data_IF_786659151402
#
_entry.id   IF_786659151402
#
_cell.length_a   1.000
_cell.length_b   1.000
_cell.length_c   1.000
_cell.angle_alpha   90.00
_cell.angle_beta   90.00
_cell.angle_gamma   90.00
#
_symmetry.space_group_name_H-M   'P 1'
#
loop_
_entity.id
_entity.type
_entity.pdbx_description
1 polymer ?
#
# COMPACT_ATOMS: atom_id res chain seq x y z
N UNK A 1 -27.79 -20.64 8.29
CA UNK A 1 -28.79 -19.88 8.19
C UNK A 1 -29.73 -20.32 6.54
N UNK A 2 -30.86 -20.80 6.46
CA UNK A 2 -32.18 -21.56 6.39
C UNK A 2 -32.62 -22.64 5.99
N UNK A 3 -32.79 -23.71 6.58
CA UNK A 3 -33.87 -24.37 6.02
C UNK A 3 -35.25 -24.64 6.55
N UNK A 4 -36.09 -23.29 5.79
CA UNK A 4 -37.67 -24.11 5.78
C UNK A 4 -38.16 -25.29 5.38
N UNK A 5 -38.46 -26.04 6.33
CA UNK A 5 -39.55 -27.28 6.40
C UNK A 5 -40.71 -26.99 6.84
N UNK A 6 -41.39 -27.17 6.64
CA UNK A 6 -42.76 -26.94 7.28
C UNK A 6 -43.71 -28.64 6.70
N UNK A 7 -43.31 -29.48 7.22
CA UNK A 7 -43.96 -30.63 7.45
C UNK A 7 -45.52 -30.61 7.93
N UNK A 8 -46.67 -30.56 7.23
CA UNK A 8 -47.97 -30.77 8.17
C UNK A 8 -48.16 -32.14 9.24
N UNK A 9 -47.71 -32.22 10.31
CA UNK A 9 -48.50 -33.62 10.77
C UNK A 9 -49.96 -32.66 11.68
N UNK A 10 -50.93 -33.47 11.21
CA UNK A 10 -52.30 -33.19 11.73
C UNK A 10 -52.55 -34.07 12.76
N UNK A 11 -51.86 -33.41 14.22
CA UNK A 11 -52.75 -33.87 14.87
C UNK A 11 -53.77 -33.02 16.25
N UNK A 12 -54.80 -33.97 16.41
CA UNK A 12 -56.16 -33.13 17.31
C UNK A 12 -55.90 -32.58 18.62
N UNK A 13 -55.16 -31.58 18.72
CA UNK A 13 -55.63 -31.14 20.41
C UNK A 13 -56.09 -29.66 20.38
N UNK A 14 -57.21 -29.79 20.64
CA UNK A 14 -57.74 -28.56 21.31
C UNK A 14 -57.32 -28.17 22.58
N UNK A 15 -56.25 -26.87 22.40
CA UNK A 15 -57.21 -25.68 23.45
C UNK A 15 -56.16 -24.51 23.15
N UNK A 16 -56.36 -23.21 23.38
CA UNK A 16 -56.13 -21.85 23.16
C UNK A 16 -54.63 -21.75 23.59
N UNK A 17 -54.28 -21.30 22.63
CA UNK A 17 -53.25 -20.26 22.59
C UNK A 17 -53.21 -19.62 21.02
N UNK A 18 -53.75 -18.28 20.73
CA UNK A 18 -53.87 -18.13 19.27
C UNK A 18 -52.54 -17.07 19.32
N UNK A 19 -50.90 -17.79 19.13
CA UNK A 19 -50.32 -17.12 18.52
C UNK A 19 -50.10 -16.96 16.97
N UNK A 20 -50.38 -16.09 16.52
CA UNK A 20 -50.81 -16.20 14.71
C UNK A 20 -49.48 -16.77 14.37
N UNK A 21 -49.15 -17.92 13.63
CA UNK A 21 -48.72 -18.59 13.37
C UNK A 21 -48.39 -17.90 11.75
N UNK A 22 -47.79 -16.32 11.79
CA UNK A 22 -47.43 -16.27 10.67
C UNK A 22 -46.61 -16.87 9.45
N UNK A 23 -47.09 -16.95 8.44
CA UNK A 23 -46.58 -17.88 7.28
C UNK A 23 -44.79 -17.12 7.18
N UNK A 24 -43.76 -17.18 7.69
CA UNK A 24 -42.62 -16.99 7.34
C UNK A 24 -42.57 -17.18 6.13
N UNK A 25 -42.60 -16.44 4.93
CA UNK A 25 -41.78 -16.26 3.93
C UNK A 25 -40.87 -16.28 4.17
N UNK A 26 -39.91 -17.47 4.10
CA UNK A 26 -38.47 -17.43 3.47
C UNK A 26 -37.77 -16.12 2.87
N UNK A 27 -37.30 -15.38 3.31
CA UNK A 27 -37.06 -14.22 3.00
C UNK A 27 -35.13 -14.42 2.63
N UNK A 28 -34.70 -15.53 2.54
CA UNK A 28 -33.28 -15.79 2.20
C UNK A 28 -32.95 -15.76 0.83
N UNK A 29 -34.03 -16.40 0.23
CA UNK A 29 -33.56 -17.06 -1.33
C UNK A 29 -33.29 -15.81 -1.83
N UNK A 30 -34.37 -14.26 -2.39
CA UNK A 30 -33.96 -13.36 -2.83
C UNK A 30 -32.41 -13.16 -1.98
N UNK A 31 -32.58 -12.33 -1.28
CA UNK A 31 -30.99 -12.85 -0.68
C UNK A 31 -29.65 -13.09 -1.20
N UNK A 32 -30.16 -14.49 -1.20
CA UNK A 32 -28.91 -15.49 -1.70
C UNK A 32 -28.60 -15.35 -3.39
N UNK A 33 -29.67 -14.79 -4.02
CA UNK A 33 -29.74 -14.44 -5.23
C UNK A 33 -28.96 -13.56 -5.67
N UNK A 34 -28.91 -12.50 -5.20
CA UNK A 34 -28.75 -10.79 -5.01
C UNK A 34 -27.16 -11.12 -4.74
N UNK A 35 -26.31 -11.57 -4.02
CA UNK A 35 -25.43 -12.00 -3.22
C UNK A 35 -24.58 -12.88 -4.49
N UNK A 36 -25.02 -13.82 -4.28
CA UNK A 36 -24.36 -14.71 -5.59
C UNK A 36 -24.29 -13.66 -7.33
N UNK A 37 -24.95 -13.09 -7.55
CA UNK A 37 -25.12 -11.86 -8.77
C UNK A 37 -23.37 -11.37 -7.91
N UNK A 38 -23.56 -10.75 -6.96
CA UNK A 38 -22.51 -9.69 -6.66
C UNK A 38 -21.18 -10.09 -6.92
N UNK A 39 -21.23 -11.76 -6.29
CA UNK A 39 -19.92 -12.32 -6.26
C UNK A 39 -19.21 -12.58 -7.66
N UNK A 40 -20.23 -13.07 -8.52
CA UNK A 40 -19.88 -13.20 -9.84
C UNK A 40 -19.50 -12.23 -10.66
N UNK A 41 -20.18 -10.89 -10.21
CA UNK A 41 -19.87 -9.62 -10.61
C UNK A 41 -18.92 -9.03 -10.34
N UNK A 42 -17.95 -9.20 -9.39
CA UNK A 42 -16.52 -8.78 -8.43
C UNK A 42 -15.54 -10.22 -9.50
N UNK A 43 -15.79 -11.48 -9.02
CA UNK A 43 -14.40 -11.91 -9.77
C UNK A 43 -14.48 -11.94 -11.53
N UNK A 44 -15.38 -11.26 -12.33
CA UNK A 44 -15.34 -10.73 -13.44
C UNK A 44 -14.76 -9.43 -13.33
N UNK A 45 -15.28 -8.56 -12.45
CA UNK A 45 -14.23 -7.23 -12.53
C UNK A 45 -12.70 -7.62 -12.57
N UNK A 46 -12.50 -8.39 -10.97
CA UNK A 46 -11.55 -8.41 -10.76
C UNK A 46 -10.37 -9.38 -11.60
N UNK A 47 -10.82 -10.24 -12.56
CA UNK A 47 -10.07 -11.26 -13.46
C UNK A 47 -9.60 -10.20 -14.63
N UNK A 48 -10.56 -9.12 -14.85
CA UNK A 48 -10.75 -8.38 -15.84
C UNK A 48 -9.45 -7.25 -15.62
N UNK A 49 -9.17 -6.79 -14.54
CA UNK A 49 -8.12 -5.64 -13.94
C UNK A 49 -7.14 -6.58 -14.20
N UNK A 50 -6.50 -7.61 -13.71
CA UNK A 50 -5.58 -8.31 -13.66
C UNK A 50 -4.84 -9.00 -15.11
N UNK A 51 -6.07 -8.92 -16.00
CA UNK A 51 -6.05 -8.94 -17.27
C UNK A 51 -5.49 -8.00 -18.03
N UNK A 52 -5.98 -7.13 -17.82
CA UNK A 52 -5.96 -5.30 -18.57
C UNK A 52 -5.04 -4.65 -17.44
N UNK A 53 -4.48 -4.95 -16.49
CA UNK A 53 -3.71 -4.10 -15.80
C UNK A 53 -2.49 -4.27 -15.57
N UNK A 54 -1.61 -3.40 -15.77
CA UNK A 54 0.15 -3.57 -15.43
C UNK A 54 0.22 -3.24 -14.42
N UNK A 55 0.60 -4.52 -13.75
CA UNK A 55 0.61 -4.97 -12.21
C UNK A 55 2.46 -3.99 -12.10
N UNK A 56 3.13 -3.73 -13.44
CA UNK A 56 4.24 -3.59 -13.03
C UNK A 56 4.75 -1.90 -12.92
N UNK A 57 3.75 -1.34 -13.54
CA UNK A 57 3.35 0.37 -12.62
C UNK A 57 3.60 0.35 -10.93
N UNK A 58 2.73 -0.50 -10.32
CA UNK A 58 2.75 -0.77 -8.96
C UNK A 58 4.58 -0.83 -8.41
N UNK A 59 5.54 -1.97 -8.89
CA UNK A 59 6.21 -2.58 -8.63
C UNK A 59 7.67 -2.10 -8.76
N UNK A 60 7.74 -1.02 -10.14
CA UNK A 60 8.88 -1.08 -10.61
C UNK A 60 8.37 1.08 -10.19
N UNK A 61 9.84 1.74 -9.52
CA UNK A 61 9.58 2.77 -9.45
C UNK A 61 10.01 3.56 -10.69
N UNK A 62 9.39 5.10 -10.96
CA UNK A 62 9.83 5.73 -11.97
C UNK A 62 10.48 6.98 -11.63
N UNK A 63 11.44 7.41 -12.17
CA UNK A 63 12.34 8.74 -12.25
C UNK A 63 11.34 9.78 -12.37
N UNK A 64 11.68 10.73 -11.95
CA UNK A 64 11.18 12.51 -12.25
C UNK A 64 10.60 12.44 -13.42
N UNK A 65 11.19 12.25 -14.73
CA UNK A 65 10.50 12.33 -16.31
C UNK A 65 9.98 11.22 -16.49
N UNK A 66 9.54 10.86 -15.29
CA UNK A 66 8.46 9.83 -16.32
C UNK A 66 9.10 8.51 -16.36
N UNK A 67 9.63 7.85 -16.70
CA UNK A 67 10.84 6.70 -17.44
C UNK A 67 10.78 5.79 -16.31
N UNK A 68 10.65 4.50 -16.52
CA UNK A 68 10.51 3.16 -15.61
C UNK A 68 11.97 2.89 -15.11
N UNK A 69 12.22 2.55 -14.26
CA UNK A 69 13.75 2.04 -13.87
C UNK A 69 14.03 0.46 -14.37
N UNK A 70 14.85 0.30 -14.90
CA UNK A 70 14.75 -1.12 -15.09
C UNK A 70 13.81 -1.82 -16.68
N UNK A 71 13.00 -0.76 -17.09
CA UNK A 71 12.25 -1.56 -18.55
C UNK A 71 12.54 -0.14 -19.36
N UNK A 72 12.71 1.57 -18.84
CA UNK A 72 12.87 2.18 -19.84
C UNK A 72 13.77 2.64 -19.98
N UNK A 73 15.00 2.17 -18.47
CA UNK A 73 16.89 2.31 -18.39
C UNK A 73 16.58 1.18 -18.13
N UNK A 74 16.99 0.12 -18.94
CA UNK A 74 17.42 -1.21 -18.62
C UNK A 74 18.73 -1.56 -18.11
N UNK A 75 19.77 -0.86 -17.75
CA UNK A 75 21.12 -0.38 -16.96
C UNK A 75 20.94 0.05 -16.06
N UNK A 76 19.95 0.45 -15.46
CA UNK A 76 20.08 1.53 -14.04
C UNK A 76 18.00 1.24 -13.37
N UNK A 77 18.14 -0.58 -12.88
CA UNK A 77 17.14 -0.90 -12.28
C UNK A 77 16.53 -0.04 -10.38
N UNK A 78 17.38 0.44 -9.85
CA UNK A 78 17.07 1.19 -8.60
C UNK A 78 16.79 2.39 -8.78
N UNK A 79 16.04 3.16 -8.02
CA UNK A 79 15.55 4.31 -7.99
C UNK A 79 16.38 5.28 -6.48
N UNK A 80 16.89 6.11 -6.97
CA UNK A 80 17.69 7.08 -6.02
C UNK A 80 16.65 8.66 -5.81
N UNK A 81 16.68 8.81 -3.90
CA UNK A 81 15.85 10.03 -4.35
C UNK A 81 16.72 10.81 -3.91
N UNK A 82 17.01 12.08 -4.39
CA UNK A 82 17.90 13.42 -3.80
C UNK A 82 17.62 13.69 -2.21
N UNK A 83 16.43 13.72 -1.88
CA UNK A 83 16.30 13.96 -0.29
C UNK A 83 14.96 13.05 -0.19
N UNK A 84 15.15 11.87 0.67
CA UNK A 84 14.01 11.14 1.09
C UNK A 84 13.24 11.43 2.24
N UNK A 85 13.86 12.32 3.49
CA UNK A 85 13.54 12.97 4.44
C UNK A 85 12.59 14.34 4.53
N UNK A 86 12.61 14.93 2.76
CA UNK A 86 11.37 15.67 2.63
C UNK A 86 10.23 14.82 2.04
N UNK A 87 10.36 13.05 1.54
CA UNK A 87 8.77 12.88 1.49
C UNK A 87 8.39 12.14 2.41
N UNK A 88 9.26 11.79 3.57
CA UNK A 88 8.52 10.85 4.70
C UNK A 88 7.77 12.33 5.60
N UNK A 89 8.41 13.43 5.36
CA UNK A 89 7.99 14.18 6.29
C UNK A 89 6.38 14.78 5.64
N UNK A 90 6.13 14.46 4.38
CA UNK A 90 4.75 14.70 3.70
C UNK A 90 4.11 13.40 3.93
N UNK A 91 4.16 12.52 4.61
CA UNK A 91 3.62 11.31 4.81
C UNK A 91 2.73 11.02 4.09
N UNK A 92 1.40 10.87 4.18
CA UNK A 92 0.16 10.29 3.07
C UNK A 92 -0.10 11.01 1.92
N UNK A 93 0.42 12.39 2.50
CA UNK A 93 0.19 12.97 1.21
C UNK A 93 0.88 12.69 -0.20
N UNK A 94 1.98 12.11 -0.07
CA UNK A 94 2.90 11.84 -1.14
C UNK A 94 2.93 10.62 -2.08
N UNK A 95 1.00 9.96 -1.31
CA UNK A 95 0.61 9.21 -2.89
C UNK A 95 -0.67 9.76 -3.78
N UNK A 96 -0.93 11.14 -2.81
CA UNK A 96 -1.75 12.06 -4.25
C UNK A 96 -0.90 13.07 -4.94
N UNK A 97 0.06 13.31 -4.22
CA UNK A 97 1.25 14.90 -5.20
C UNK A 97 2.80 14.57 -5.14
N UNK A 98 2.63 13.09 -5.12
CA UNK A 98 4.34 12.79 -5.29
C UNK A 98 4.96 13.28 -4.41
N UNK A 99 6.56 12.78 -4.29
CA UNK A 99 7.84 13.49 -3.76
C UNK A 99 8.05 14.88 -4.33
N UNK A 100 7.96 16.19 -4.02
CA UNK A 100 8.65 17.01 -4.67
C UNK A 100 9.96 17.25 -4.52
N UNK A 101 10.85 16.10 -4.46
CA UNK A 101 12.26 15.51 -4.77
C UNK A 101 12.66 15.17 -6.20
N UNK A 102 13.45 15.24 -6.55
CA UNK A 102 14.28 14.80 -7.86
C UNK A 102 14.29 13.53 -7.85
N UNK A 103 14.13 12.46 -8.41
CA UNK A 103 14.23 11.06 -8.13
C UNK A 103 15.02 10.54 -9.49
N UNK A 104 16.19 9.75 -9.41
CA UNK A 104 16.98 9.38 -10.66
C UNK A 104 17.10 7.89 -10.78
N UNK A 105 17.23 7.09 -11.95
CA UNK A 105 17.48 5.81 -11.77
C UNK A 105 19.24 5.90 -11.57
N UNK A 106 19.32 4.61 -11.11
CA UNK A 106 21.63 3.84 -11.26
C UNK A 106 20.98 2.39 -11.48
N UNK A 107 22.31 2.82 -11.74
CA UNK A 107 22.85 0.71 -11.83
C UNK A 107 23.21 0.17 -10.25
N UNK A 108 23.80 0.70 -9.85
CA UNK A 108 23.74 0.09 -8.64
C UNK A 108 23.55 1.41 -7.30
N UNK A 109 23.02 0.72 -5.94
CA UNK A 109 23.12 1.91 -5.12
C UNK A 109 24.71 2.32 -4.13
N UNK A 110 24.64 3.37 -3.50
CA UNK A 110 25.83 4.05 -3.55
C UNK A 110 26.23 3.35 -1.49
N UNK A 111 27.36 2.76 -1.85
CA UNK A 111 28.07 2.58 -0.21
C UNK A 111 28.67 3.35 0.10
N UNK A 112 28.68 4.74 -0.65
CA UNK A 112 29.76 5.45 0.42
C UNK A 112 28.59 6.83 0.29
N UNK A 113 29.07 7.47 1.70
CA UNK A 113 28.93 8.92 1.72
C UNK A 113 29.96 9.82 0.90
N UNK A 114 28.89 10.73 0.66
CA UNK A 114 29.15 12.49 -0.42
C UNK A 114 28.36 13.36 0.32
N UNK A 115 29.22 15.05 0.58
CA UNK A 115 28.35 15.65 1.29
C UNK A 115 29.68 17.22 0.54
N UNK A 116 28.91 18.27 -0.14
CA UNK A 116 29.58 19.53 -0.24
C UNK A 116 30.40 19.82 0.69
N UNK A 117 30.07 19.42 2.22
CA UNK A 117 30.70 19.91 3.24
C UNK A 117 31.45 19.15 4.24
N UNK A 118 31.93 17.82 3.60
CA UNK A 118 33.13 17.33 4.20
C UNK A 118 34.16 17.27 4.40
N UNK A 119 34.73 17.39 5.51
CA UNK A 119 35.74 17.51 5.61
C UNK A 119 37.07 17.05 5.20
N UNK A 120 36.76 15.55 5.00
CA UNK A 120 38.05 14.72 4.55
C UNK A 120 37.66 14.68 2.87
N UNK A 121 38.45 15.37 2.12
CA UNK A 121 39.31 15.86 1.68
C UNK A 121 38.59 14.98 0.24
N UNK A 122 37.78 14.39 -0.49
CA UNK A 122 37.23 14.11 -1.55
C UNK A 122 35.81 14.45 -1.93
N UNK A 123 35.47 15.30 -2.31
CA UNK A 123 34.54 16.33 -2.42
C UNK A 123 34.79 15.85 -4.31
N UNK A 124 34.94 14.85 -4.36
CA UNK A 124 34.93 14.68 -5.93
C UNK A 124 33.92 14.43 -6.98
N UNK A 125 34.12 15.29 -7.97
CA UNK A 125 32.61 15.21 -8.84
C UNK A 125 32.05 13.73 -9.36
N UNK A 126 33.37 13.02 -9.22
CA UNK A 126 32.99 11.51 -10.07
C UNK A 126 31.54 10.67 -8.51
N UNK A 127 31.54 11.46 -7.38
CA UNK A 127 31.20 10.66 -6.05
C UNK A 127 29.48 11.56 -6.27
N UNK A 128 29.34 12.63 -6.97
CA UNK A 128 28.03 12.92 -6.86
C UNK A 128 27.16 12.87 -7.89
N UNK A 129 25.93 12.45 -7.64
CA UNK A 129 25.11 11.60 -8.33
C UNK A 129 23.55 12.85 -8.82
N UNK A 130 23.90 12.52 -10.38
CA UNK A 130 23.40 14.06 -10.28
C UNK A 130 21.88 13.94 -11.58
N UNK A 131 21.04 14.39 -12.23
CA UNK A 131 19.96 14.04 -12.68
C UNK A 131 20.31 12.78 -13.91
N UNK A 132 19.46 11.96 -14.61
CA UNK A 132 19.91 10.82 -15.86
C UNK A 132 20.63 9.92 -14.56
N UNK A 133 20.88 9.82 -13.56
CA UNK A 133 21.91 8.96 -12.72
C UNK A 133 23.27 8.73 -13.35
N UNK A 134 24.16 9.80 -13.63
CA UNK A 134 25.31 10.34 -13.98
C UNK A 134 25.88 10.60 -13.21
N UNK A 135 27.43 10.63 -13.12
CA UNK A 135 28.23 11.72 -12.23
C UNK A 135 28.21 12.87 -12.64
N UNK A 136 28.64 13.93 -11.72
CA UNK A 136 28.76 15.60 -12.13
C UNK A 136 30.51 15.96 -13.39
N UNK A 137 31.12 14.51 -13.39
CA UNK A 137 31.98 14.81 -14.18
C UNK A 137 31.79 14.41 -15.87
N UNK A 138 30.07 13.94 -16.46
CA UNK A 138 29.44 14.07 -17.46
C UNK A 138 29.48 15.49 -17.95
N UNK A 139 29.79 15.13 -19.45
CA UNK A 139 30.05 16.57 -20.42
C UNK A 139 28.71 17.46 -20.13
N UNK A 140 27.92 16.77 -19.64
CA UNK A 140 26.42 17.62 -19.35
C UNK A 140 26.61 18.64 -18.16
N UNK A 141 27.30 18.23 -17.52
CA UNK A 141 27.76 19.03 -15.98
C UNK A 141 29.18 19.69 -15.94
N UNK A 142 30.16 18.94 -16.96
CA UNK A 142 31.12 19.86 -17.21
C UNK A 142 31.56 21.18 -16.52
N UNK A 143 30.78 21.97 -17.06
CA UNK A 143 30.98 23.56 -17.03
C UNK A 143 30.45 24.39 -15.85
N UNK A 144 29.34 23.84 -14.91
CA UNK A 144 29.12 23.98 -13.63
C UNK A 144 29.99 23.96 -12.35
N UNK A 145 30.20 24.53 -11.49
CA UNK A 145 30.53 24.27 -10.02
C UNK A 145 30.01 23.15 -9.16
N UNK A 146 30.48 22.62 -8.71
CA UNK A 146 30.15 21.76 -7.44
C UNK A 146 28.53 22.42 -6.84
N UNK A 147 28.87 23.55 -6.31
CA UNK A 147 27.89 24.35 -5.56
C UNK A 147 26.74 24.94 -6.30
N UNK A 148 27.04 25.23 -7.69
CA UNK A 148 26.27 25.76 -8.76
C UNK A 148 24.99 24.04 -9.06
N UNK A 149 25.70 22.98 -9.20
CA UNK A 149 24.97 21.69 -9.77
C UNK A 149 23.89 21.11 -8.25
N UNK A 150 24.03 21.78 -6.83
CA UNK A 150 23.46 21.13 -5.43
C UNK A 150 22.88 22.37 -6.17
N UNK A 151 22.94 23.37 -5.85
CA UNK A 151 21.79 24.92 -5.58
C UNK A 151 21.09 24.88 -7.03
N UNK A 152 21.38 24.51 -8.41
CA UNK A 152 20.47 24.29 -9.42
C UNK A 152 18.99 23.07 -9.04
N UNK A 153 19.79 22.26 -8.18
CA UNK A 153 18.97 20.80 -8.23
C UNK A 153 18.89 19.74 -9.09
N UNK A 154 20.47 19.64 -9.88
CA UNK A 154 20.51 19.31 -10.73
C UNK A 154 21.39 18.02 -10.20
N UNK A 155 22.08 18.48 -9.27
CA UNK A 155 22.86 17.02 -8.67
C UNK A 155 21.85 16.91 -6.93
N UNK A 156 22.27 15.24 -6.28
CA UNK A 156 22.24 15.21 -5.19
C UNK A 156 22.52 16.30 -4.05
N UNK A 157 22.07 17.01 -3.06
CA UNK A 157 22.90 17.94 -2.36
C UNK A 157 23.60 16.66 -1.35
N UNK A 158 23.35 15.64 -0.99
CA UNK A 158 24.23 14.95 0.18
C UNK A 158 23.71 13.27 -0.43
N UNK A 159 24.88 12.23 -0.61
CA UNK A 159 24.79 10.81 -1.15
C UNK A 159 25.11 10.23 0.07
N UNK A 160 23.88 9.15 0.92
CA UNK A 160 24.36 8.55 1.99
C UNK A 160 24.39 6.73 1.20
N UNK A 161 25.52 6.02 2.06
CA UNK A 161 25.15 4.98 2.39
C UNK A 161 24.03 4.42 2.30
N UNK A 162 23.50 3.51 1.23
CA UNK A 162 22.19 3.07 0.98
C UNK A 162 21.79 1.80 0.68
N UNK A 163 21.03 0.35 0.52
CA UNK A 163 21.00 -0.43 0.01
C UNK A 163 19.99 -0.84 -0.84
N UNK A 164 19.74 -1.32 -1.69
CA UNK A 164 18.29 -1.95 -2.33
C UNK A 164 17.19 -2.23 -1.88
N UNK A 165 16.01 -1.98 -1.59
CA UNK A 165 15.13 -2.99 -1.36
C UNK A 165 13.42 -2.11 -2.26
N UNK A 166 13.42 -2.69 -2.74
CA UNK A 166 11.73 -3.23 -3.56
C UNK A 166 12.20 -2.10 -4.87
N UNK A 167 13.68 -2.39 -5.16
CA UNK A 167 14.27 -1.54 -6.34
C UNK A 167 14.24 -0.02 -5.83
N UNK A 168 14.29 0.24 -4.62
CA UNK A 168 14.72 1.57 -4.24
C UNK A 168 15.77 2.13 -3.38
N UNK A 169 16.72 2.69 -3.21
CA UNK A 169 17.69 2.77 -2.31
C UNK A 169 17.35 3.24 -1.32
N UNK A 170 17.79 2.94 -0.39
CA UNK A 170 17.13 3.00 1.22
C UNK A 170 18.18 3.36 2.28
N UNK A 171 18.46 3.96 2.83
CA UNK A 171 19.46 4.58 3.95
C UNK A 171 19.50 2.98 5.00
N UNK A 172 20.69 2.55 5.34
CA UNK A 172 20.64 1.62 6.00
C UNK A 172 20.09 1.81 7.86
N UNK A 173 19.93 3.07 7.90
CA UNK A 173 19.52 3.26 9.06
C UNK A 173 18.01 3.10 9.44
N UNK A 174 17.40 1.87 9.63
CA UNK A 174 16.13 1.08 10.24
C UNK A 174 15.05 1.69 9.58
N UNK A 175 14.95 2.01 7.99
CA UNK A 175 13.46 2.43 7.48
C UNK A 175 12.66 1.01 7.48
N UNK A 176 12.17 0.73 8.49
CA UNK A 176 11.12 0.34 8.20
C UNK A 176 10.04 0.13 7.40
N UNK A 177 9.70 -0.40 6.25
CA UNK A 177 8.64 0.12 5.02
C UNK A 177 7.22 0.92 6.47
N UNK A 178 7.05 0.92 7.34
CA UNK A 178 6.19 1.40 8.13
C UNK A 178 6.34 2.87 7.98
N UNK A 179 7.63 3.09 7.59
CA UNK A 179 8.06 5.10 7.74
C UNK A 179 7.34 5.78 6.60
N UNK A 180 7.66 5.13 5.35
CA UNK A 180 6.99 5.44 4.41
C UNK A 180 5.25 5.41 4.25
N UNK A 181 4.51 4.48 5.18
CA UNK A 181 3.68 4.24 4.90
C UNK A 181 2.71 4.77 6.32
N UNK A 182 3.11 5.28 7.30
CA UNK A 182 3.09 5.59 8.26
C UNK A 182 3.43 7.70 8.20
N UNK A 183 4.69 7.45 7.49
CA UNK A 183 5.31 8.51 7.75
C UNK A 183 6.27 9.26 8.71
N UNK A 184 6.45 7.91 9.50
CA UNK A 184 7.33 8.11 10.97
C UNK A 184 8.42 7.16 10.90
N UNK A 185 9.52 7.82 10.77
CA UNK A 185 11.45 7.21 10.90
C UNK A 185 11.98 6.42 11.76
N UNK A 186 11.44 5.55 12.49
CA UNK A 186 12.28 4.95 13.85
C UNK A 186 13.41 4.47 13.70
N UNK A 187 14.53 4.99 14.57
CA UNK A 187 15.92 4.17 14.47
C UNK A 187 15.17 3.57 15.74
N UNK A 188 16.64 2.22 15.75
CA UNK A 188 16.93 1.09 16.91
C UNK A 188 17.10 2.04 18.08
N UNK A 189 16.85 3.09 18.37
CA UNK A 189 17.70 3.71 19.61
C UNK A 189 16.05 4.10 20.77
N UNK A 190 14.98 3.68 19.99
CA UNK A 190 13.31 4.49 20.96
C UNK A 190 13.48 6.21 20.45
N UNK A 191 13.91 6.61 20.07
CA UNK A 191 14.15 8.27 19.54
C UNK A 191 13.38 8.52 17.99
N UNK A 192 12.85 9.09 18.12
CA UNK A 192 11.84 9.71 16.73
C UNK A 192 13.21 10.25 16.30
N UNK A 193 13.90 10.58 14.91
CA UNK A 193 14.57 11.07 14.22
C UNK A 193 13.55 12.29 13.40
N UNK A 194 13.52 13.18 14.49
CA UNK A 194 13.35 14.69 14.66
C UNK A 194 14.49 15.22 13.33
N UNK A 195 15.18 14.82 12.26
CA UNK A 195 15.81 15.43 10.92
C UNK A 195 15.22 17.15 11.69
N UNK A 196 15.41 17.81 12.16
CA UNK A 196 15.13 19.08 12.72
C UNK A 196 16.59 19.72 12.62
N UNK A 197 16.40 20.22 11.45
CA UNK A 197 17.48 21.38 11.72
C UNK A 197 17.33 22.22 12.70
N UNK A 198 17.92 22.54 13.85
CA UNK A 198 17.50 23.77 14.74
C UNK A 198 17.20 25.23 14.44
N UNK A 199 17.02 25.76 13.10
CA UNK A 199 16.88 27.02 12.46
C UNK A 199 15.46 26.73 11.90
N UNK A 200 14.88 25.61 11.54
CA UNK A 200 13.87 25.47 10.73
C UNK A 200 13.13 25.50 11.71
N UNK A 201 11.40 25.85 11.42
CA UNK A 201 10.39 26.12 11.98
C UNK A 201 9.47 25.10 12.30
N UNK A 202 9.07 24.56 13.51
CA UNK A 202 8.76 23.34 13.63
C UNK A 202 7.21 23.20 12.83
N UNK A 203 7.54 22.81 11.44
CA UNK A 203 6.88 22.48 10.68
C UNK A 203 5.98 21.07 11.43
N UNK A 204 4.37 21.72 12.14
CA UNK A 204 3.98 20.88 12.53
C UNK A 204 3.04 20.27 11.19
N UNK A 205 3.11 19.03 11.34
CA UNK A 205 2.82 18.23 10.26
C UNK A 205 1.59 18.81 9.60
N UNK A 206 1.64 18.99 8.03
CA UNK A 206 0.58 19.82 7.61
C UNK A 206 -0.62 19.56 8.01
N UNK A 207 -1.41 20.28 8.37
CA UNK A 207 -2.81 20.16 8.81
C UNK A 207 -3.39 20.44 7.49
N UNK A 208 -3.25 19.43 6.75
CA UNK A 208 -3.45 19.24 4.83
C UNK A 208 -5.25 19.65 5.19
N UNK A 209 -5.86 20.42 4.40
CA UNK A 209 -7.08 20.47 4.74
C UNK A 209 -8.13 19.20 4.58
N UNK A 210 -8.54 19.14 5.55
CA UNK A 210 -9.63 18.38 5.68
C UNK A 210 -10.89 18.24 4.92
N UNK A 211 -10.67 19.05 3.84
CA UNK A 211 -12.27 19.22 3.37
C UNK A 211 -12.02 18.16 2.05
N UNK A 212 -10.94 17.71 1.44
CA UNK A 212 -11.05 16.65 0.29
C UNK A 212 -11.34 15.49 0.89
N UNK A 213 -12.92 15.20 0.95
CA UNK A 213 -13.72 13.85 0.80
C UNK A 213 -12.75 12.97 0.62
N UNK A 214 -11.53 12.68 -0.55
CA UNK A 214 -11.09 11.30 -0.98
C UNK A 214 -9.69 10.90 0.56
N UNK A 215 -9.51 11.91 1.76
CA UNK A 215 -8.48 11.38 2.62
C UNK A 215 -9.35 11.18 3.82
N UNK A 216 -11.31 11.42 3.71
CA UNK A 216 -11.54 10.47 4.88
C UNK A 216 -11.84 9.26 4.34
N UNK A 217 -12.30 9.03 3.52
CA UNK A 217 -12.18 8.09 2.17
C UNK A 217 -11.33 7.00 2.63
N UNK A 218 -9.78 7.07 2.43
CA UNK A 218 -8.09 6.94 2.76
C UNK A 218 -8.53 6.47 4.12
N UNK A 219 -8.86 6.88 4.96
CA UNK A 219 -8.63 6.86 6.49
C UNK A 219 -9.69 5.80 7.19
N UNK A 220 -10.91 5.92 6.38
CA UNK A 220 -11.87 4.71 6.65
C UNK A 220 -11.53 3.67 6.29
N UNK A 221 -11.24 3.68 4.86
CA UNK A 221 -10.05 2.25 4.21
C UNK A 221 -9.63 1.49 5.04
N UNK A 222 -8.36 2.05 5.54
CA UNK A 222 -7.14 1.76 6.39
C UNK A 222 -7.76 1.01 7.78
N UNK A 223 -9.06 1.76 8.28
CA UNK A 223 -9.61 0.82 9.66
C UNK A 223 -10.42 -0.02 9.31
N UNK A 224 -11.35 0.07 7.81
CA UNK A 224 -11.58 -1.39 7.14
C UNK A 224 -10.68 -2.67 7.01
N UNK A 225 -9.58 -2.42 6.33
CA UNK A 225 -8.50 -2.93 5.84
C UNK A 225 -7.95 -3.87 7.31
N UNK A 226 -7.90 -2.74 8.25
CA UNK A 226 -6.99 -3.40 9.17
C UNK A 226 -7.82 -4.60 10.05
N UNK A 227 -9.28 -3.94 9.68
CA UNK A 227 -10.55 -4.67 10.45
C UNK A 227 -10.14 -6.15 10.21
N UNK A 228 -10.50 -6.34 8.66
CA UNK A 228 -10.35 -7.68 7.72
C UNK A 228 -9.39 -7.99 7.48
N UNK A 229 -7.69 -7.92 7.78
CA UNK A 229 -6.95 -8.58 7.99
C UNK A 229 -6.71 -9.26 9.60
N UNK A 230 -7.17 -8.74 10.13
CA UNK A 230 -7.06 -9.13 11.67
C UNK A 230 -8.25 -10.06 11.57
N UNK A 231 -9.47 -10.18 10.90
CA UNK A 231 -10.52 -11.47 11.52
C UNK A 231 -10.84 -12.43 10.12
N UNK A 232 -10.00 -12.26 9.05
CA UNK A 232 -9.96 -13.04 7.75
C UNK A 232 -10.27 -14.57 8.13
N UNK A 233 -9.36 -14.82 9.29
CA UNK A 233 -9.44 -15.68 9.36
C UNK A 233 -11.20 -16.84 10.17
N UNK A 234 -11.13 -15.79 10.80
CA UNK A 234 -12.89 -16.28 11.39
C UNK A 234 -13.90 -16.21 10.13
N UNK A 235 -13.83 -15.27 9.21
CA UNK A 235 -14.69 -15.10 8.65
C UNK A 235 -14.22 -16.74 7.13
N UNK A 236 -13.00 -17.20 7.15
CA UNK A 236 -13.04 -18.92 6.33
C UNK A 236 -13.52 -19.72 7.26
N UNK A 237 -13.11 -19.69 8.44
CA UNK A 237 -13.87 -20.65 9.28
C UNK A 237 -15.59 -20.74 9.70
N UNK A 238 -15.93 -19.37 9.06
CA UNK A 238 -17.72 -19.54 9.36
C UNK A 238 -18.14 -19.79 7.84
N UNK A 239 -17.38 -19.40 7.04
CA UNK A 239 -17.89 -20.56 5.69
C UNK A 239 -17.53 -21.54 5.17
N UNK A 240 -16.81 -22.91 6.40
CA UNK A 240 -16.34 -23.49 6.03
C UNK A 240 -16.93 -24.13 6.84
N UNK A 241 -17.47 -23.94 8.44
CA UNK A 241 -18.67 -24.48 9.28
C UNK A 241 -20.02 -24.15 8.70
N UNK A 242 -20.15 -23.18 7.66
CA UNK A 242 -21.64 -23.17 6.97
C UNK A 242 -21.88 -24.35 5.59
N UNK A 243 -20.29 -24.52 4.77
CA UNK A 243 -20.70 -25.38 4.13
C UNK A 243 -20.52 -26.64 4.12
N UNK A 244 -19.96 -27.03 6.01
CA UNK A 244 -20.25 -28.59 6.48
C UNK A 244 -21.75 -28.59 7.16
N UNK A 245 -21.95 -27.63 7.86
CA UNK A 245 -23.53 -27.52 8.04
C UNK A 245 -24.53 -28.09 6.63
N UNK A 246 -24.52 -27.55 5.48
CA UNK A 246 -24.89 -27.72 4.25
C UNK A 246 -25.02 -29.29 3.67
N UNK A 247 -23.49 -29.07 4.04
CA UNK A 247 -23.55 -31.18 3.21
C UNK A 247 -23.96 -32.00 4.56
N UNK A 248 -24.06 -32.04 5.44
CA UNK A 248 -24.78 -32.85 6.29
C UNK A 248 -25.72 -32.85 6.46
N UNK A 249 -26.30 -31.39 6.50
CA UNK A 249 -27.72 -31.01 6.47
C UNK A 249 -28.47 -32.13 5.10
N UNK A 250 -28.14 -32.37 4.30
CA UNK A 250 -28.42 -32.37 2.66
C UNK A 250 -28.50 -33.99 2.67
N UNK A 251 -27.12 -34.63 3.42
CA UNK A 251 -27.35 -36.05 4.00
C UNK A 251 -28.23 -36.76 4.72
N UNK A 252 -28.40 -35.64 5.63
CA UNK A 252 -29.32 -36.41 6.73
C UNK A 252 -30.70 -36.42 6.29
N UNK A 253 -31.24 -35.48 5.93
CA UNK A 253 -32.37 -34.93 4.94
C UNK A 253 -32.17 -36.29 3.78
N UNK A 254 -31.49 -36.65 3.20
CA UNK A 254 -31.30 -38.09 2.27
C UNK A 254 -31.68 -39.18 3.01
N UNK A 255 -30.88 -39.57 3.53
CA UNK A 255 -31.09 -40.67 4.59
C UNK A 255 -32.56 -40.92 5.24
N UNK A 256 -32.98 -39.93 5.42
CA UNK A 256 -34.35 -39.87 6.23
C UNK A 256 -35.63 -40.04 5.23
N UNK A 257 -35.47 -39.30 3.97
CA UNK A 257 -36.21 -40.13 3.09
C UNK A 257 -35.93 -41.44 2.31
N UNK A 258 -35.41 -42.60 2.42
CA UNK A 258 -35.03 -43.79 2.22
C UNK A 258 -35.42 -44.60 3.35
N UNK A 259 -35.54 -44.57 4.28
CA UNK A 259 -36.58 -45.17 5.37
C UNK A 259 -38.22 -44.94 5.58
#
# INVERSE_FOLDING_TARGET
>A
MGFCVGHKHAENVKTLTTVPVQNRTCTDIPCCVVFLIFVIGFLAVTLWSFAMGDYALLLYPTDSHGRVCGRDVHDKPYLLFFDLIVCVKLGPSVVVTGCPTPQVCLSSCPNYSWSPDASNGDATRDSMICLDGVNANDPKFSGQSVQQLVRNGQCAPNVYPSKPVLNRCLPNQSFELTAIVTGQAHNNADKSMLLQNPDDPMVNGVKVSQDTFLFKLVTIWEKIVADLTQTWHIIVICIWYLWFCHSFGSIYYAAVQLL
#
